data_IF_762288951659
#
_entry.id   IF_762288951659
#
_cell.length_a   1.000
_cell.length_b   1.000
_cell.length_c   1.000
_cell.angle_alpha   90.00
_cell.angle_beta   90.00
_cell.angle_gamma   90.00
#
_symmetry.space_group_name_H-M   'P 1'
#
loop_
_entity.id
_entity.type
_entity.pdbx_description
1 polymer ?
#
# COMPACT_ATOMS: atom_id res chain seq x y z
N UNK A 1 12.13 1.35 4.45
CA UNK A 1 13.48 1.69 5.47
C UNK A 1 13.69 0.47 6.30
N UNK A 2 12.13 0.66 7.23
CA UNK A 2 12.99 -0.92 8.27
C UNK A 2 13.45 -2.20 7.51
N UNK A 3 12.70 -2.66 6.57
CA UNK A 3 12.62 -3.63 5.82
C UNK A 3 14.27 -3.98 5.44
N UNK A 4 15.25 -2.56 4.76
CA UNK A 4 16.61 -2.63 4.45
C UNK A 4 16.96 -2.64 5.46
N UNK A 5 17.23 -1.57 6.77
CA UNK A 5 17.90 -1.59 7.56
C UNK A 5 17.79 -2.58 8.50
N UNK A 6 16.50 -3.45 8.90
CA UNK A 6 16.69 -4.47 9.39
C UNK A 6 16.92 -5.74 8.84
N UNK A 7 17.23 -5.44 7.44
CA UNK A 7 17.95 -6.82 6.52
C UNK A 7 19.01 -6.43 6.48
N UNK A 8 19.39 -5.41 6.53
CA UNK A 8 21.18 -4.63 6.36
C UNK A 8 21.82 -5.66 7.59
N UNK A 9 20.98 -5.00 9.03
CA UNK A 9 21.71 -5.11 10.33
C UNK A 9 21.54 -6.81 10.92
N UNK A 10 20.36 -7.40 10.12
CA UNK A 10 19.87 -8.89 11.07
C UNK A 10 20.86 -9.35 9.94
N UNK A 11 21.80 -9.36 8.52
CA UNK A 11 22.70 -9.98 7.61
C UNK A 11 23.77 -9.95 8.11
N UNK A 12 24.33 -8.19 8.75
CA UNK A 12 25.38 -8.53 9.60
C UNK A 12 25.27 -8.96 10.68
N UNK A 13 24.68 -8.97 11.39
CA UNK A 13 24.54 -9.63 12.97
C UNK A 13 25.12 -10.85 12.74
N UNK A 14 24.24 -11.78 12.00
CA UNK A 14 23.74 -13.37 11.49
C UNK A 14 25.08 -13.44 10.93
N UNK A 15 25.90 -12.63 9.72
CA UNK A 15 27.53 -12.47 9.09
C UNK A 15 28.59 -12.45 10.49
N UNK A 16 28.27 -12.12 11.79
CA UNK A 16 29.48 -11.45 12.53
C UNK A 16 29.55 -13.19 13.57
N UNK A 17 27.94 -13.43 14.08
CA UNK A 17 27.56 -14.23 14.58
C UNK A 17 28.01 -15.63 13.93
N UNK A 18 27.87 -16.02 12.37
CA UNK A 18 28.22 -17.30 12.14
C UNK A 18 29.58 -17.41 12.15
N UNK A 19 30.64 -16.01 11.30
CA UNK A 19 32.24 -15.87 11.82
C UNK A 19 32.74 -16.46 13.47
N UNK A 20 32.21 -15.94 13.98
CA UNK A 20 32.87 -16.07 15.34
C UNK A 20 32.01 -17.64 15.99
N UNK A 21 31.01 -18.22 15.36
CA UNK A 21 30.48 -19.46 16.31
C UNK A 21 31.79 -20.82 14.95
N UNK A 22 31.85 -20.30 13.56
CA UNK A 22 32.78 -21.24 12.71
C UNK A 22 34.43 -21.35 13.58
N UNK A 23 34.77 -20.08 13.42
CA UNK A 23 35.82 -19.76 14.49
C UNK A 23 36.28 -20.64 15.61
N UNK A 24 35.31 -20.41 16.50
CA UNK A 24 34.73 -20.69 18.07
C UNK A 24 35.04 -22.38 17.67
N UNK A 25 34.51 -23.03 16.99
CA UNK A 25 33.87 -24.35 16.95
C UNK A 25 34.88 -25.05 16.20
N UNK A 26 35.59 -24.44 14.96
CA UNK A 26 36.66 -24.78 14.44
C UNK A 26 37.88 -24.78 15.22
N UNK A 27 38.23 -24.30 15.58
CA UNK A 27 39.27 -23.72 16.34
C UNK A 27 39.47 -24.87 18.01
N UNK A 28 38.05 -25.01 18.60
CA UNK A 28 38.02 -26.02 19.58
C UNK A 28 38.33 -27.33 18.54
N UNK A 29 37.91 -28.00 17.62
CA UNK A 29 37.62 -29.14 17.15
C UNK A 29 39.68 -29.48 16.51
N UNK A 30 40.09 -28.46 16.05
CA UNK A 30 41.26 -28.12 15.83
C UNK A 30 42.12 -28.62 17.02
N UNK A 31 42.30 -27.83 18.09
CA UNK A 31 42.97 -27.94 19.08
C UNK A 31 42.66 -30.00 19.25
N UNK A 32 41.65 -30.38 19.83
CA UNK A 32 41.36 -31.12 20.30
C UNK A 32 41.73 -31.99 18.98
N UNK A 33 41.96 -32.12 17.95
CA UNK A 33 42.98 -33.15 16.89
C UNK A 33 44.64 -32.97 17.49
N UNK A 34 44.54 -32.15 18.53
CA UNK A 34 46.44 -32.22 18.01
C UNK A 34 47.18 -30.70 17.37
N UNK A 35 45.86 -30.06 16.80
CA UNK A 35 46.80 -28.89 16.11
C UNK A 35 47.18 -27.93 17.17
N UNK A 36 48.52 -27.22 16.84
CA UNK A 36 49.07 -25.93 17.69
C UNK A 36 47.75 -24.89 17.37
N UNK A 37 48.23 -23.70 18.47
CA UNK A 37 47.59 -22.41 18.22
C UNK A 37 47.43 -22.04 16.60
N UNK A 38 47.96 -21.52 16.38
CA UNK A 38 49.02 -20.95 15.02
C UNK A 38 48.56 -21.91 13.99
N UNK A 39 48.16 -23.23 13.92
CA UNK A 39 47.73 -24.14 13.09
C UNK A 39 46.31 -24.08 12.80
N UNK A 40 45.90 -24.07 14.00
CA UNK A 40 44.17 -24.43 13.86
C UNK A 40 43.69 -22.59 13.48
N UNK A 41 44.12 -21.69 13.88
CA UNK A 41 44.37 -20.10 13.08
C UNK A 41 44.33 -20.23 11.65
N UNK A 42 45.34 -21.24 11.20
CA UNK A 42 45.47 -20.87 9.63
C UNK A 42 44.40 -22.15 8.85
N UNK A 43 44.12 -22.55 9.62
CA UNK A 43 43.35 -23.16 8.88
C UNK A 43 41.36 -23.16 8.92
N UNK A 44 41.64 -22.15 10.14
CA UNK A 44 40.27 -21.53 10.40
C UNK A 44 39.54 -20.74 9.13
N UNK A 45 38.37 -21.39 8.17
CA UNK A 45 37.73 -20.45 7.45
C UNK A 45 36.44 -19.99 7.54
N UNK A 46 36.64 -18.31 7.54
CA UNK A 46 34.83 -17.97 8.26
C UNK A 46 34.19 -18.66 7.59
N UNK A 47 32.69 -19.25 7.87
CA UNK A 47 31.56 -19.12 7.13
C UNK A 47 30.96 -18.46 6.56
N UNK A 48 30.91 -18.57 5.23
CA UNK A 48 30.75 -17.33 4.51
C UNK A 48 28.86 -17.89 3.87
N UNK A 49 28.33 -16.72 4.80
CA UNK A 49 26.62 -16.86 4.67
C UNK A 49 26.72 -15.84 3.27
N UNK A 50 26.29 -16.60 1.84
CA UNK A 50 25.95 -16.25 0.54
C UNK A 50 24.40 -15.64 0.66
N UNK A 51 24.07 -14.62 0.56
CA UNK A 51 22.49 -14.17 0.58
C UNK A 51 22.32 -13.42 -0.67
N UNK A 52 21.05 -14.10 -1.38
CA UNK A 52 20.57 -13.45 -2.75
C UNK A 52 19.54 -12.80 -2.25
N UNK A 53 19.38 -11.36 -1.92
CA UNK A 53 17.78 -11.10 -2.48
C UNK A 53 16.92 -11.02 -3.53
N UNK A 54 15.67 -11.77 -2.98
CA UNK A 54 14.95 -11.85 -3.70
C UNK A 54 14.42 -11.08 -4.69
N UNK A 55 14.28 -10.24 -6.29
CA UNK A 55 13.77 -9.42 -6.97
C UNK A 55 14.22 -8.07 -6.25
N UNK A 56 15.37 -7.66 -5.66
CA UNK A 56 16.20 -6.74 -5.78
C UNK A 56 18.04 -6.69 -5.10
N UNK A 57 18.15 -7.10 -6.12
CA UNK A 57 19.78 -8.43 -6.01
C UNK A 57 20.58 -7.26 -5.15
N UNK A 58 20.35 -6.01 -5.59
CA UNK A 58 21.25 -4.52 -5.55
C UNK A 58 20.67 -3.92 -3.93
N UNK A 59 19.43 -4.16 -3.38
CA UNK A 59 19.02 -3.54 -2.50
C UNK A 59 18.77 -2.27 -2.69
N UNK A 60 18.25 -2.21 -4.27
CA UNK A 60 18.01 -0.66 -4.53
C UNK A 60 16.77 -0.27 -3.96
N UNK A 61 17.41 1.02 -3.17
CA UNK A 61 15.96 2.17 -2.09
C UNK A 61 14.87 2.28 -3.05
N UNK A 62 15.11 2.59 -4.28
CA UNK A 62 14.16 2.99 -4.83
C UNK A 62 13.17 2.55 -5.70
N UNK A 63 13.56 1.20 -5.98
CA UNK A 63 12.86 -0.06 -6.41
C UNK A 63 11.38 -0.21 -5.07
N UNK A 64 12.11 -0.26 -3.71
CA UNK A 64 11.26 -0.11 -2.76
C UNK A 64 10.00 0.94 -2.43
N UNK A 65 10.96 2.19 -2.79
CA UNK A 65 10.20 3.13 -2.07
C UNK A 65 9.44 3.54 -2.90
N UNK A 66 9.29 3.68 -4.36
CA UNK A 66 8.61 3.89 -5.70
C UNK A 66 7.08 3.08 -5.45
N UNK A 67 8.03 1.22 -5.36
CA UNK A 67 6.12 0.94 -5.51
C UNK A 67 5.68 0.81 -4.38
N UNK A 68 5.94 1.70 -2.86
CA UNK A 68 5.20 1.34 -1.77
C UNK A 68 4.49 3.74 -2.10
N UNK A 69 5.50 3.98 -2.12
CA UNK A 69 5.07 5.51 -1.89
C UNK A 69 4.08 6.27 -2.70
N UNK A 70 4.31 5.81 -4.10
CA UNK A 70 3.86 6.42 -4.76
C UNK A 70 1.57 5.77 -4.62
N UNK A 71 1.73 4.75 -4.92
CA UNK A 71 0.19 4.35 -4.42
C UNK A 71 -0.25 4.60 -3.34
N UNK A 72 0.55 4.68 -2.50
CA UNK A 72 0.02 5.44 -0.74
C UNK A 72 0.03 6.90 -1.71
N UNK A 73 0.45 8.24 -1.88
CA UNK A 73 0.28 9.25 -2.14
C UNK A 73 -0.69 9.07 -3.02
N UNK A 74 -1.47 8.29 -4.23
CA UNK A 74 -2.22 8.51 -4.92
C UNK A 74 -3.15 8.35 -4.75
N UNK A 75 -3.52 6.97 -3.50
CA UNK A 75 -4.58 7.31 -2.58
C UNK A 75 -5.18 8.33 -1.51
N UNK A 76 -3.88 8.56 -0.87
CA UNK A 76 -4.47 10.07 -0.50
C UNK A 76 -5.07 11.24 -1.01
N UNK A 77 -4.24 11.26 -2.50
CA UNK A 77 -4.81 12.37 -3.14
C UNK A 77 -6.66 12.24 -3.88
N UNK A 78 -6.69 10.62 -3.68
CA UNK A 78 -7.93 10.10 -4.14
C UNK A 78 -8.94 10.69 -2.64
N UNK A 79 -8.36 10.20 -2.19
CA UNK A 79 -9.23 10.31 -0.97
C UNK A 79 -9.54 12.19 -0.73
N UNK A 80 -8.79 13.09 -0.56
CA UNK A 80 -8.91 14.25 -0.64
C UNK A 80 -9.52 14.87 -1.67
N UNK A 81 -9.29 14.64 -2.97
CA UNK A 81 -10.60 15.17 -3.92
C UNK A 81 -11.91 15.09 -4.33
N UNK A 82 -11.97 13.20 -4.48
CA UNK A 82 -13.33 12.41 -4.07
C UNK A 82 -14.02 13.48 -2.96
N UNK A 83 -13.49 13.46 -1.79
CA UNK A 83 -14.27 14.00 -0.15
C UNK A 83 -14.07 15.97 -0.81
N UNK A 84 -13.63 16.28 -1.82
CA UNK A 84 -13.69 17.81 -1.78
C UNK A 84 -14.60 18.21 -2.69
N UNK A 85 -14.77 16.95 -4.10
CA UNK A 85 -15.01 17.31 -5.21
C UNK A 85 -16.95 17.40 -5.06
N UNK A 86 -17.24 16.19 -3.85
CA UNK A 86 -18.34 15.93 -3.14
C UNK A 86 -18.87 17.24 -2.16
N UNK A 87 -18.01 17.66 -1.38
CA UNK A 87 -17.75 18.80 -0.65
C UNK A 87 -18.42 20.04 -1.08
N UNK A 88 -17.49 20.67 -2.08
CA UNK A 88 -17.84 22.14 -2.59
C UNK A 88 -19.13 21.88 -3.01
N UNK A 89 -19.89 21.16 -3.72
CA UNK A 89 -21.63 21.22 -4.32
C UNK A 89 -22.05 21.48 -2.94
N UNK A 90 -22.01 20.82 -1.88
CA UNK A 90 -23.07 21.35 -0.68
C UNK A 90 -22.15 22.80 0.02
N UNK A 91 -21.27 22.84 -0.37
CA UNK A 91 -20.27 24.19 0.40
C UNK A 91 -20.88 25.51 -0.74
N UNK A 92 -20.83 24.90 -1.99
CA UNK A 92 -21.56 26.08 -2.73
C UNK A 92 -23.45 26.00 -3.11
N UNK A 93 -24.08 25.54 -2.64
CA UNK A 93 -25.48 25.20 -2.68
C UNK A 93 -25.30 24.81 -3.66
N UNK A 94 -24.89 24.31 -4.73
CA UNK A 94 -24.92 23.53 -6.30
C UNK A 94 -25.62 22.35 -5.81
N UNK A 95 -25.22 21.39 -5.10
CA UNK A 95 -25.68 19.65 -4.83
C UNK A 95 -27.31 19.70 -5.70
N UNK A 96 -27.88 20.87 -5.07
CA UNK A 96 -29.53 20.66 -5.58
C UNK A 96 -29.88 20.76 -6.91
N UNK A 97 -28.97 21.30 -8.03
CA UNK A 97 -28.74 21.43 -9.27
C UNK A 97 -28.41 20.00 -10.02
N UNK A 98 -26.91 19.38 -9.20
CA UNK A 98 -26.53 18.85 -9.52
C UNK A 98 -27.47 17.17 -9.26
N UNK A 99 -28.46 17.21 -8.18
CA UNK A 99 -29.16 16.16 -7.94
C UNK A 99 -30.30 16.51 -9.38
N UNK A 100 -30.78 17.22 -9.51
CA UNK A 100 -31.86 17.98 -10.33
C UNK A 100 -31.47 17.08 -11.76
N UNK A 101 -30.11 17.38 -12.25
CA UNK A 101 -29.47 17.05 -13.80
C UNK A 101 -29.77 15.50 -13.83
N UNK A 102 -29.61 14.82 -12.46
CA UNK A 102 -29.23 13.37 -12.40
C UNK A 102 -30.32 12.77 -12.00
N UNK A 103 -31.75 13.43 -12.43
CA UNK A 103 -33.14 12.74 -11.47
C UNK A 103 -32.96 12.29 -10.47
N UNK A 104 -32.87 13.40 -10.11
CA UNK A 104 -32.85 12.49 -8.10
C UNK A 104 -32.09 11.68 -7.94
N UNK A 105 -31.63 11.02 -8.72
CA UNK A 105 -31.01 9.30 -8.66
C UNK A 105 -29.14 10.09 -7.48
N UNK A 106 -28.76 9.71 -6.84
CA UNK A 106 -27.76 10.29 -6.18
C UNK A 106 -26.50 9.02 -6.38
N UNK A 107 -26.90 8.08 -6.98
CA UNK A 107 -25.56 7.16 -7.78
C UNK A 107 -25.58 7.41 -9.03
N UNK A 108 -26.26 8.01 -10.37
CA UNK A 108 -26.09 8.69 -11.61
C UNK A 108 -25.30 10.27 -10.86
N UNK A 109 -25.58 10.99 -10.15
CA UNK A 109 -25.16 12.04 -9.70
C UNK A 109 -23.56 11.74 -9.45
N UNK A 110 -23.35 10.78 -8.77
CA UNK A 110 -21.98 10.55 -7.80
C UNK A 110 -21.03 9.97 -9.22
N UNK A 111 -21.98 8.97 -9.60
CA UNK A 111 -21.01 8.47 -11.21
C UNK A 111 -20.88 9.35 -12.47
N UNK A 112 -21.97 10.27 -12.68
CA UNK A 112 -21.30 11.52 -13.52
C UNK A 112 -20.43 12.54 -13.11
N UNK A 113 -20.32 12.85 -11.79
CA UNK A 113 -19.69 13.40 -11.26
C UNK A 113 -17.89 13.06 -10.88
N UNK A 114 -18.20 11.97 -10.88
CA UNK A 114 -16.80 10.92 -10.17
C UNK A 114 -16.19 10.03 -11.50
N UNK A 115 -16.63 10.20 -12.31
CA UNK A 115 -16.19 9.38 -13.90
C UNK A 115 -14.87 9.98 -14.52
N UNK A 116 -15.32 11.75 -14.48
CA UNK A 116 -13.70 12.08 -15.07
C UNK A 116 -12.78 11.98 -13.86
N UNK A 117 -12.94 12.03 -12.77
CA UNK A 117 -11.25 12.19 -11.74
C UNK A 117 -11.28 10.48 -11.95
N UNK A 118 -12.22 9.45 -12.21
CA UNK A 118 -11.55 7.91 -12.05
C UNK A 118 -10.76 7.93 -13.24
N UNK A 119 -11.56 8.62 -14.27
CA UNK A 119 -10.15 8.05 -15.60
C UNK A 119 -8.72 9.03 -15.56
N UNK A 120 -9.03 9.46 -15.10
CA UNK A 120 -7.70 10.73 -14.56
C UNK A 120 -6.69 9.90 -13.62
N UNK A 121 -7.33 9.72 -12.26
CA UNK A 121 -6.78 9.14 -11.13
C UNK A 121 -6.04 7.36 -12.31
N UNK A 122 -6.85 7.22 -13.07
CA UNK A 122 -6.77 5.77 -13.21
C UNK A 122 -5.06 6.06 -14.86
N UNK A 123 -5.24 7.01 -15.03
CA UNK A 123 -4.55 7.48 -16.23
C UNK A 123 -2.85 7.68 -15.75
N UNK A 124 -3.37 8.05 -14.45
CA UNK A 124 -2.25 8.39 -13.70
C UNK A 124 -0.95 7.06 -12.87
N UNK A 125 -2.40 5.74 -12.18
CA UNK A 125 -1.46 5.00 -12.31
C UNK A 125 -1.14 4.17 -13.48
N UNK A 126 -1.89 3.97 -14.61
CA UNK A 126 -1.22 3.39 -15.80
C UNK A 126 0.36 4.14 -15.88
N UNK A 127 0.16 5.66 -16.29
CA UNK A 127 1.44 6.11 -16.48
C UNK A 127 2.96 5.42 -15.35
N UNK A 128 2.18 5.71 -14.36
CA UNK A 128 2.87 5.47 -12.85
C UNK A 128 3.90 3.62 -13.33
N UNK A 129 2.62 3.29 -13.38
CA UNK A 129 3.18 1.24 -13.57
C UNK A 129 3.97 1.15 -15.06
N UNK A 130 3.71 2.09 -16.10
CA UNK A 130 4.11 1.57 -17.51
C UNK A 130 5.80 2.58 -17.22
N UNK A 131 5.98 3.39 -16.15
CA UNK A 131 7.20 4.07 -16.33
C UNK A 131 8.13 3.04 -15.07
N UNK A 132 7.23 2.47 -13.98
CA UNK A 132 8.56 1.91 -13.77
C UNK A 132 8.80 0.71 -14.15
N UNK A 133 7.68 0.13 -14.48
CA UNK A 133 7.82 -1.96 -15.01
C UNK A 133 8.57 -1.54 -16.62
N UNK A 134 7.99 -0.88 -17.30
CA UNK A 134 8.46 -0.49 -19.09
C UNK A 134 9.63 0.41 -18.99
N UNK A 135 9.89 1.35 -18.03
CA UNK A 135 11.14 2.09 -18.64
C UNK A 135 12.12 2.18 -17.56
N UNK A 136 11.60 2.09 -16.40
CA UNK A 136 12.67 1.74 -15.13
C UNK A 136 13.49 0.41 -15.22
N UNK A 137 12.75 -0.33 -15.36
CA UNK A 137 12.84 -2.25 -15.90
C UNK A 137 12.95 -2.65 -14.23
N UNK A 138 11.88 -1.91 -13.22
CA UNK A 138 11.79 -2.83 -12.14
C UNK A 138 11.00 -4.34 -12.19
N UNK A 139 11.42 -5.30 -11.32
CA UNK A 139 10.79 -6.47 -11.41
C UNK A 139 9.14 -6.60 -11.11
N UNK A 140 8.87 -7.15 -12.29
CA UNK A 140 7.29 -7.11 -11.90
C UNK A 140 7.14 -8.54 -13.20
N UNK A 141 6.99 -9.35 -12.18
CA UNK A 141 7.27 -11.32 -12.67
C UNK A 141 6.24 -11.57 -13.34
N UNK A 142 5.06 -11.27 -12.87
CA UNK A 142 3.51 -11.66 -13.54
C UNK A 142 3.29 -10.70 -14.62
N UNK A 143 4.28 -9.53 -14.95
CA UNK A 143 3.59 -8.66 -16.50
C UNK A 143 2.91 -7.41 -15.76
N UNK A 144 2.63 -6.55 -16.44
CA UNK A 144 2.07 -5.15 -16.13
C UNK A 144 0.93 -5.12 -16.05
N UNK A 145 0.20 -6.15 -17.13
CA UNK A 145 -1.62 -5.87 -17.03
C UNK A 145 -2.17 -6.43 -15.40
N UNK A 146 -1.74 -6.92 -14.84
CA UNK A 146 -2.36 -7.71 -13.59
C UNK A 146 -1.72 -6.43 -12.67
N UNK A 147 -0.73 -5.61 -12.42
CA UNK A 147 -0.49 -4.62 -11.61
C UNK A 147 -1.15 -3.31 -12.22
N UNK A 148 -1.87 -3.48 -13.64
CA UNK A 148 -2.79 -2.37 -13.78
C UNK A 148 -4.12 -2.44 -13.32
N UNK A 149 -4.53 -3.42 -13.67
CA UNK A 149 -5.70 -4.32 -12.80
C UNK A 149 -5.69 -3.51 -11.12
N UNK A 150 -4.69 -4.26 -10.63
CA UNK A 150 -4.39 -3.64 -8.91
C UNK A 150 -4.46 -2.23 -8.96
N UNK A 151 -3.85 -1.58 -9.47
CA UNK A 151 -4.03 0.32 -9.81
C UNK A 151 -5.34 0.41 -10.13
N UNK A 152 -6.52 -0.23 -11.47
CA UNK A 152 -7.64 -0.07 -10.87
C UNK A 152 -8.35 -0.09 -9.77
N UNK A 153 -8.57 -1.13 -9.39
CA UNK A 153 -8.61 -1.61 -8.00
C UNK A 153 -8.68 -0.58 -6.84
N UNK A 154 -7.16 0.22 -6.99
CA UNK A 154 -6.88 0.82 -5.58
C UNK A 154 -7.47 2.13 -5.79
N UNK A 155 -7.71 2.60 -7.11
CA UNK A 155 -8.08 3.83 -7.41
C UNK A 155 -9.57 3.65 -7.09
N UNK A 156 -10.08 2.79 -7.30
CA UNK A 156 -12.02 2.66 -7.11
C UNK A 156 -12.31 2.55 -5.76
N UNK A 157 -11.65 1.74 -5.04
CA UNK A 157 -11.62 1.15 -3.52
C UNK A 157 -11.31 2.95 -3.08
N UNK A 158 -10.25 3.47 -3.74
CA UNK A 158 -10.04 4.70 -2.68
C UNK A 158 -11.22 6.04 -3.25
N UNK A 159 -11.83 5.92 -4.13
CA UNK A 159 -12.86 7.10 -4.20
C UNK A 159 -13.81 6.72 -3.50
N UNK A 160 -14.12 5.29 -3.12
CA UNK A 160 -15.33 4.53 -2.25
C UNK A 160 -15.03 4.67 -0.94
N UNK A 161 -13.75 4.98 -0.44
CA UNK A 161 -13.57 5.68 0.99
C UNK A 161 -13.84 7.23 1.17
N UNK A 162 -13.29 7.75 -0.05
CA UNK A 162 -13.39 9.43 0.01
C UNK A 162 -14.99 9.70 0.04
N UNK A 163 -16.01 8.76 -0.53
CA UNK A 163 -17.50 8.76 -0.83
C UNK A 163 -17.45 8.91 0.56
N UNK A 164 -17.32 7.78 1.24
CA UNK A 164 -18.13 7.44 2.44
C UNK A 164 -17.19 7.83 3.53
N UNK A 165 -16.61 8.68 3.58
CA UNK A 165 -15.99 9.99 4.97
C UNK A 165 -16.46 11.15 4.51
N UNK A 166 -16.83 11.55 3.32
CA UNK A 166 -18.10 12.54 2.82
C UNK A 166 -19.36 12.41 3.46
N UNK A 167 -19.98 11.12 3.55
CA UNK A 167 -21.30 10.65 3.42
C UNK A 167 -21.62 10.51 5.56
N UNK A 168 -20.74 10.08 5.53
CA UNK A 168 -20.44 9.83 6.79
C UNK A 168 -20.52 11.27 7.89
N UNK A 169 -19.50 12.55 7.60
CA UNK A 169 -19.52 13.54 7.97
C UNK A 169 -20.68 14.59 7.58
N UNK A 170 -20.52 14.60 6.62
CA UNK A 170 -21.49 15.97 5.81
C UNK A 170 -21.04 16.88 5.29
N UNK A 171 -19.57 17.52 6.49
CA UNK A 171 -19.32 18.54 6.26
C UNK A 171 -17.28 18.32 5.52
N UNK A 172 -17.36 19.58 4.66
CA UNK A 172 -16.18 19.70 3.78
C UNK A 172 -15.08 19.44 4.73
N UNK A 173 -14.96 20.13 5.60
CA UNK A 173 -13.75 20.36 6.87
C UNK A 173 -13.60 18.71 7.48
N UNK A 174 -14.73 18.20 8.03
CA UNK A 174 -14.31 17.14 8.91
C UNK A 174 -13.95 15.92 8.13
N UNK A 175 -15.06 15.96 6.51
CA UNK A 175 -14.50 14.97 6.04
C UNK A 175 -13.07 14.98 5.52
N UNK A 176 -12.56 16.15 5.25
CA UNK A 176 -11.32 16.32 4.25
C UNK A 176 -10.24 15.61 5.79
N UNK A 177 -10.40 16.32 6.74
CA UNK A 177 -9.43 15.62 7.86
C UNK A 177 -9.49 14.69 8.15
N UNK A 178 -11.01 13.74 8.25
CA UNK A 178 -10.88 12.26 8.69
C UNK A 178 -10.03 11.40 7.23
N UNK A 179 -9.96 11.99 6.23
CA UNK A 179 -9.69 11.33 4.86
C UNK A 179 -7.99 11.17 4.89
N UNK A 180 -7.69 12.74 5.52
CA UNK A 180 -6.02 12.75 5.40
C UNK A 180 -5.56 12.01 6.53
N UNK A 181 -6.04 12.09 7.48
CA UNK A 181 -5.93 11.26 8.80
C UNK A 181 -5.53 9.58 8.83
N UNK A 182 -6.87 9.07 7.95
CA UNK A 182 -6.99 7.91 7.34
C UNK A 182 -5.89 7.58 6.40
N UNK A 183 -5.91 8.07 5.39
CA UNK A 183 -4.47 8.11 4.28
C UNK A 183 -3.28 8.10 5.55
N UNK A 184 -2.94 8.76 6.14
CA UNK A 184 -1.51 8.95 6.44
C UNK A 184 -1.15 7.99 7.31
N UNK A 185 -2.19 7.19 8.26
CA UNK A 185 -1.98 6.36 8.78
C UNK A 185 -1.73 4.81 8.01
N UNK A 186 -2.27 5.09 6.85
CA UNK A 186 -2.70 3.86 5.95
C UNK A 186 -0.86 3.58 6.01
N UNK A 187 -0.24 4.43 5.81
CA UNK A 187 0.97 4.83 5.57
C UNK A 187 2.21 4.15 6.06
N UNK A 188 1.41 3.78 7.85
CA UNK A 188 2.67 3.74 8.88
C UNK A 188 1.88 1.91 9.26
N UNK A 189 0.85 1.97 9.28
CA UNK A 189 0.05 0.57 9.37
C UNK A 189 -0.11 -0.46 8.26
N UNK A 190 0.52 -0.15 7.23
CA UNK A 190 -0.47 -1.22 5.83
C UNK A 190 0.69 -2.46 5.64
N UNK A 191 1.96 -1.92 6.18
CA UNK A 191 2.79 -2.97 6.76
C UNK A 191 4.05 -3.04 5.71
N UNK A 192 4.61 -1.66 4.84
CA UNK A 192 5.09 -2.00 4.03
C UNK A 192 6.38 -1.28 4.84
N UNK A 193 6.24 -0.37 5.99
CA UNK A 193 7.21 0.38 7.02
C UNK A 193 7.91 -0.43 7.50
N UNK A 194 6.72 -1.41 8.45
CA UNK A 194 7.50 -1.97 9.43
C UNK A 194 6.37 -3.20 9.19
N UNK A 195 6.83 -4.51 9.54
CA UNK A 195 6.28 -6.15 9.19
C UNK A 195 5.44 -6.01 10.04
N UNK A 196 4.25 -6.23 9.68
CA UNK A 196 2.80 -6.63 9.96
C UNK A 196 2.91 -7.34 11.42
N UNK A 197 3.48 -8.75 11.06
CA UNK A 197 3.68 -10.06 11.68
C UNK A 197 4.53 -9.45 13.32
N UNK A 198 5.37 -8.55 12.90
CA UNK A 198 6.18 -7.89 14.57
C UNK A 198 5.14 -6.71 15.16
N UNK A 199 3.83 -6.45 14.66
CA UNK A 199 3.31 -5.29 15.10
C UNK A 199 2.48 -6.15 16.18
N UNK A 200 1.91 -5.10 17.32
CA UNK A 200 0.94 -5.46 18.18
C UNK A 200 -0.46 -6.08 17.51
N UNK A 201 -1.02 -7.03 17.96
CA UNK A 201 -2.19 -8.10 17.44
C UNK A 201 -3.43 -6.84 17.19
N UNK A 202 -3.74 -5.85 17.93
CA UNK A 202 -4.63 -4.84 17.92
C UNK A 202 -4.00 -4.35 16.69
N UNK A 203 -3.03 -3.96 15.98
CA UNK A 203 -2.36 -3.00 14.69
C UNK A 203 -2.70 -3.72 13.26
N UNK A 204 -2.35 -4.94 13.83
CA UNK A 204 -2.48 -6.29 12.90
C UNK A 204 -3.72 -6.41 12.52
N UNK A 205 -5.11 -6.27 13.50
CA UNK A 205 -6.59 -6.11 13.00
C UNK A 205 -6.48 -4.84 12.27
N UNK A 206 -6.17 -4.13 13.16
CA UNK A 206 -6.42 -2.37 11.82
C UNK A 206 -5.81 -2.37 10.50
N UNK A 207 -4.93 -3.38 10.19
CA UNK A 207 -4.68 -2.89 8.67
C UNK A 207 -4.80 -3.20 7.63
N UNK A 208 -5.98 -4.57 8.41
CA UNK A 208 -6.86 -4.79 7.23
C UNK A 208 -7.77 -3.64 6.96
N UNK A 209 -8.30 -2.75 7.39
CA UNK A 209 -9.06 -1.83 7.34
C UNK A 209 -8.58 -0.61 6.14
N UNK A 210 -7.25 -0.72 5.50
CA UNK A 210 -6.44 0.27 5.08
C UNK A 210 -6.46 -0.03 3.31
N UNK A 211 -7.01 0.28 2.23
CA UNK A 211 -6.99 -0.67 1.25
C UNK A 211 -5.27 -0.45 0.40
N UNK A 212 -4.45 0.49 0.45
CA UNK A 212 -3.47 0.58 0.72
C UNK A 212 -2.66 -0.71 1.12
N UNK A 213 -3.16 -1.61 2.06
CA UNK A 213 -2.34 -3.19 2.87
C UNK A 213 -2.45 -4.35 1.77
N UNK A 214 -3.74 -3.97 1.14
CA UNK A 214 -4.15 -5.05 0.00
C UNK A 214 -3.90 -4.81 -1.44
N UNK A 215 -3.66 -3.47 -1.84
CA UNK A 215 -2.99 -3.34 -3.01
C UNK A 215 -1.22 -3.67 -2.94
N UNK A 216 -0.34 -3.36 -1.52
CA UNK A 216 0.67 -4.19 -1.08
C UNK A 216 0.88 -5.25 -1.29
N UNK A 217 -0.53 -6.06 -0.79
CA UNK A 217 0.24 -7.58 -0.81
C UNK A 217 -0.32 -7.99 -2.63
N UNK A 218 -1.25 -7.21 -3.25
CA UNK A 218 -0.60 -7.66 -4.91
C UNK A 218 0.35 -7.34 -5.59
N UNK A 219 1.12 -5.80 -5.18
CA UNK A 219 1.92 -5.69 -5.70
C UNK A 219 3.26 -7.13 -5.19
N UNK A 220 2.98 -7.14 -3.96
CA UNK A 220 4.33 -8.45 -3.41
C UNK A 220 3.67 -9.43 -4.16
N UNK A 221 2.46 -10.28 -4.30
CA UNK A 221 2.10 -11.19 -4.98
C UNK A 221 2.77 -11.55 -6.79
N UNK A 222 2.10 -10.27 -7.16
CA UNK A 222 2.21 -10.00 -8.60
C UNK A 222 3.40 -10.10 -9.21
N UNK A 223 3.96 -8.59 -8.43
CA UNK A 223 5.02 -8.34 -9.45
C UNK A 223 6.19 -8.82 -8.58
N UNK A 224 6.80 -8.67 -7.49
CA UNK A 224 7.83 -9.71 -6.75
C UNK A 224 7.71 -10.96 -6.75
N UNK A 225 6.57 -11.83 -6.09
CA UNK A 225 6.35 -13.29 -6.25
C UNK A 225 5.95 -13.97 -7.63
N UNK A 226 5.76 -12.98 -8.95
CA UNK A 226 5.12 -13.33 -9.71
C UNK A 226 3.96 -14.69 -9.92
N UNK A 227 3.35 -14.45 -9.18
CA UNK A 227 2.49 -15.52 -8.80
C UNK A 227 0.98 -15.31 -9.77
N UNK A 228 0.32 -16.07 -10.08
CA UNK A 228 -1.01 -15.75 -10.87
C UNK A 228 -1.73 -14.93 -9.45
N UNK A 229 -2.81 -14.30 -10.33
CA UNK A 229 -3.84 -13.21 -9.59
C UNK A 229 -4.47 -14.43 -8.60
N UNK A 230 -4.83 -16.02 -9.53
CA UNK A 230 -5.80 -16.31 -8.25
C UNK A 230 -5.47 -16.09 -6.78
N UNK A 231 -4.08 -16.47 -7.03
CA UNK A 231 -3.71 -16.78 -5.32
C UNK A 231 -3.32 -15.67 -4.42
N UNK A 232 -4.15 -14.16 -5.23
CA UNK A 232 -3.79 -13.00 -4.24
C UNK A 232 -5.28 -12.53 -4.23
N UNK A 233 -6.30 -13.72 -4.24
CA UNK A 233 -7.59 -13.45 -4.56
C UNK A 233 -8.22 -12.37 -3.36
N UNK A 234 -7.64 -12.84 -2.12
CA UNK A 234 -8.15 -12.55 -0.71
C UNK A 234 -7.98 -10.87 -1.09
N UNK A 235 -7.05 -10.07 -1.36
CA UNK A 235 -6.63 -9.15 -1.77
C UNK A 235 -7.62 -8.39 -2.77
N UNK A 236 -7.48 -8.91 -3.61
CA UNK A 236 -8.92 -8.74 -4.62
C UNK A 236 -10.51 -8.42 -4.11
N UNK A 237 -10.91 -9.35 -3.53
CA UNK A 237 -12.12 -9.69 -2.79
C UNK A 237 -11.79 -8.35 -1.67
N UNK A 238 -10.84 -8.03 -1.03
CA UNK A 238 -11.07 -6.78 0.29
C UNK A 238 -11.13 -5.66 -0.80
N UNK A 239 -10.18 -5.48 -1.80
CA UNK A 239 -10.66 -3.63 -2.26
C UNK A 239 -11.93 -3.78 -3.06
N UNK A 240 -12.64 -5.15 -3.69
CA UNK A 240 -14.47 -5.04 -3.56
C UNK A 240 -14.92 -4.72 -2.62
N UNK A 241 -14.79 -5.02 -1.59
CA UNK A 241 -15.45 -4.84 -0.58
C UNK A 241 -15.25 -3.78 0.41
N UNK A 242 -14.39 -2.88 -0.28
CA UNK A 242 -14.23 -1.16 -0.12
C UNK A 242 -14.71 -0.47 -1.25
N UNK A 243 -15.35 -0.77 -2.22
CA UNK A 243 -16.14 -0.37 -3.40
C UNK A 243 -17.26 -0.17 -2.79
N UNK A 244 -17.83 -1.49 -1.86
CA UNK A 244 -19.47 -1.72 -1.33
C UNK A 244 -19.75 -0.62 -0.34
N UNK A 245 -18.67 0.21 0.47
CA UNK A 245 -18.52 1.35 1.58
C UNK A 245 -19.64 2.27 1.45
N UNK A 246 -19.31 2.85 -0.21
CA UNK A 246 -20.66 4.20 -0.05
C UNK A 246 -22.25 3.64 -0.15
N UNK A 247 -22.13 2.34 -0.40
CA UNK A 247 -24.22 2.32 -0.10
C UNK A 247 -24.37 2.29 1.06
N UNK A 248 -23.50 2.39 2.41
CA UNK A 248 -23.80 2.13 3.58
C UNK A 248 -23.96 4.01 3.80
N UNK A 249 -23.68 4.61 3.07
CA UNK A 249 -23.73 6.07 3.08
C UNK A 249 -25.01 6.92 2.13
N UNK A 250 -25.55 6.18 0.90
CA UNK A 250 -26.10 6.62 -0.27
C UNK A 250 -27.10 7.61 0.38
N UNK A 251 -27.88 6.99 1.33
CA UNK A 251 -29.37 7.76 2.18
C UNK A 251 -28.92 9.21 2.41
N UNK A 252 -27.82 8.80 3.24
CA UNK A 252 -27.48 10.19 3.96
C UNK A 252 -26.99 10.99 3.44
N UNK A 253 -26.15 10.58 2.31
CA UNK A 253 -25.48 11.23 1.32
C UNK A 253 -26.66 12.50 0.37
N UNK A 254 -27.52 11.68 0.41
CA UNK A 254 -28.64 11.93 -0.52
C UNK A 254 -29.24 13.38 0.04
N UNK A 255 -29.87 12.77 1.95
CA UNK A 255 -30.23 14.30 2.32
C UNK A 255 -29.27 15.20 2.63
N UNK A 256 -28.02 14.94 2.59
CA UNK A 256 -27.07 15.95 2.95
C UNK A 256 -27.29 16.69 1.72
N UNK A 257 -27.18 16.49 0.00
CA UNK A 257 -26.92 17.65 -0.88
C UNK A 257 -28.62 17.92 -0.91
N UNK A 258 -29.68 17.85 -0.68
CA UNK A 258 -30.79 18.12 -0.62
C UNK A 258 -31.53 18.84 0.32
N UNK A 259 -30.83 18.81 1.52
CA UNK A 259 -31.12 19.36 2.84
C UNK A 259 -30.34 19.99 3.04
N UNK A 260 -29.06 20.19 3.30
CA UNK A 260 -28.42 20.14 4.06
C UNK A 260 -27.74 22.00 3.83
N UNK A 261 -28.07 22.69 4.80
CA UNK A 261 -27.31 24.10 5.03
C UNK A 261 -26.07 24.28 5.41
N UNK A 262 -25.06 24.36 4.30
CA UNK A 262 -23.69 24.62 4.81
C UNK A 262 -23.54 25.74 5.67
N UNK A 263 -23.29 25.81 6.93
CA UNK A 263 -22.79 27.07 8.32
C UNK A 263 -21.64 26.93 8.31
N UNK A 264 -20.24 28.14 7.79
CA UNK A 264 -19.64 28.12 7.77
C UNK A 264 -18.24 27.49 8.88
#
# INVERSE_FOLDING_TARGET
FSYLIAGSLLYRDQRTMSELASAAIGQSTLLAKGATEDQAMAFLQPIVIDTHALNNPWLNYSVYLCNTLFPGILMLLIYLVTAYTIGVEVKENTAKELMHMADNSIVTALVGKLLPQTIIFFIIAVFYNVYLYGFLHYPCNSGIFPMLLAGLLLVLASQAVGIFFFGLFGTLRLALSAASLWGVLSFSISGFTYPVMAMHPTLQALCVLFPLRHYFLLYANLALNGYPLIYAWHSVVALLIFMLLPFFVLKRLRTIMLHYIYIP
#
